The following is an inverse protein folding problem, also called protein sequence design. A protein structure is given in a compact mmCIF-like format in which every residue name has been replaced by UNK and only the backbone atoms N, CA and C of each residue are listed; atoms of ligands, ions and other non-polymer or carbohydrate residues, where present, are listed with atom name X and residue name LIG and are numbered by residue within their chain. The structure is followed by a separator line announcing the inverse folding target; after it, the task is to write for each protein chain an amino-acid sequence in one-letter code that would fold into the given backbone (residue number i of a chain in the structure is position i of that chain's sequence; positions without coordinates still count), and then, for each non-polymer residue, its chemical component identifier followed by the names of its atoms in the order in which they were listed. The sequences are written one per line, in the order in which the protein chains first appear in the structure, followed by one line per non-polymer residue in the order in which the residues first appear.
data_IF_715795977490
#
_entry.id   IF_715795977490
#
_cell.length_a   1.000
_cell.length_b   1.000
_cell.length_c   1.000
_cell.angle_alpha   90.00
_cell.angle_beta   90.00
_cell.angle_gamma   90.00
#
_symmetry.space_group_name_H-M   'P 1'
#
loop_
_entity.id
_entity.type
_entity.pdbx_description
1 polymer ?
#
# COMPACT_ATOMS: atom_id res chain seq x y z
N UNK A 1 -11.38 -4.13 8.02
CA UNK A 1 -13.23 -4.33 8.17
C UNK A 1 -13.46 -3.62 9.31
N UNK A 2 -12.76 -3.67 10.36
CA UNK A 2 -13.00 -2.07 11.12
C UNK A 2 -13.29 -0.92 11.22
N UNK A 3 -12.74 -0.28 10.25
CA UNK A 3 -12.41 1.13 9.05
C UNK A 3 -14.18 1.72 9.00
N UNK A 4 -14.62 0.21 8.15
CA UNK A 4 -15.82 0.24 7.21
C UNK A 4 -16.59 0.12 8.49
N UNK A 5 -17.15 -0.46 9.92
CA UNK A 5 -17.83 -0.91 10.46
C UNK A 5 -17.76 1.14 11.39
N UNK A 6 -16.68 1.28 11.61
CA UNK A 6 -16.52 2.52 12.50
C UNK A 6 -17.16 4.00 11.33
N UNK A 7 -17.22 3.74 9.67
CA UNK A 7 -17.63 4.16 9.23
C UNK A 7 -19.78 4.53 8.79
N UNK A 8 -19.93 3.09 8.98
CA UNK A 8 -20.78 2.82 8.89
C UNK A 8 -22.18 2.87 10.70
N UNK A 9 -21.54 2.69 11.68
CA UNK A 9 -22.21 2.43 12.61
C UNK A 9 -22.20 3.70 13.62
N UNK A 10 -21.00 4.47 13.58
CA UNK A 10 -20.40 5.40 14.30
C UNK A 10 -20.29 4.72 15.85
N UNK A 11 -20.38 3.78 16.33
CA UNK A 11 -20.54 3.84 17.69
C UNK A 11 -18.97 3.56 18.05
N UNK A 12 -17.70 3.31 17.19
CA UNK A 12 -16.46 2.63 17.68
C UNK A 12 -15.31 3.93 17.30
N UNK A 13 -14.65 4.17 17.80
CA UNK A 13 -13.43 5.21 17.22
C UNK A 13 -12.33 4.63 16.84
N UNK A 14 -11.26 4.89 16.00
CA UNK A 14 -9.84 4.35 15.71
C UNK A 14 -9.06 5.29 16.86
N UNK A 15 -8.04 4.51 17.58
CA UNK A 15 -7.50 5.63 18.70
C UNK A 15 -5.54 5.55 17.95
N UNK A 16 -5.59 5.08 17.02
CA UNK A 16 -4.00 4.65 16.55
C UNK A 16 -4.10 4.01 15.14
N UNK A 17 -2.92 3.52 14.79
CA UNK A 17 -2.51 2.91 13.58
C UNK A 17 -1.42 2.33 13.82
N UNK A 18 -0.89 0.72 13.41
CA UNK A 18 -0.05 0.02 13.80
C UNK A 18 0.17 -0.63 12.11
N UNK A 19 1.83 -0.25 11.86
CA UNK A 19 1.97 -0.95 10.62
C UNK A 19 2.09 -2.73 11.12
N UNK A 20 1.90 -3.40 10.21
CA UNK A 20 1.49 -4.91 10.04
C UNK A 20 3.48 -5.43 10.46
N UNK A 21 3.94 -4.66 10.11
CA UNK A 21 5.81 -5.03 10.20
C UNK A 21 6.50 -4.36 11.62
N UNK A 22 5.55 -3.74 12.46
CA UNK A 22 6.36 -2.97 13.88
C UNK A 22 6.65 -4.02 14.07
N UNK A 23 8.30 -3.70 14.70
CA UNK A 23 8.89 -2.06 14.39
C UNK A 23 9.23 -1.55 12.84
N UNK A 24 9.44 -2.48 12.02
CA UNK A 24 9.99 -2.17 10.77
C UNK A 24 8.52 -1.69 9.66
N UNK A 25 9.36 -1.62 8.41
CA UNK A 25 8.26 -1.67 7.18
C UNK A 25 7.72 -3.06 6.94
N UNK A 26 6.27 -2.74 6.73
CA UNK A 26 5.93 -3.77 5.94
C UNK A 26 5.14 -3.29 4.49
N UNK A 27 5.68 -3.49 3.42
CA UNK A 27 4.74 -2.74 2.39
C UNK A 27 4.21 -3.91 1.61
N UNK A 28 3.09 -3.30 1.03
CA UNK A 28 2.60 -4.50 0.23
C UNK A 28 3.22 -4.27 -1.41
N UNK A 29 3.31 -5.51 -1.67
CA UNK A 29 3.78 -5.53 -3.01
C UNK A 29 3.27 -6.46 -4.26
N UNK A 30 3.59 -6.15 -5.28
CA UNK A 30 2.96 -7.01 -6.70
C UNK A 30 4.48 -7.58 -7.12
N UNK A 31 4.24 -9.07 -6.71
CA UNK A 31 5.60 -10.40 -7.17
C UNK A 31 5.26 -11.25 -8.49
N UNK A 32 6.49 -10.83 -9.44
CA UNK A 32 6.33 -11.78 -10.46
C UNK A 32 7.56 -12.88 -10.56
N UNK A 33 7.45 -13.88 -11.30
CA UNK A 33 8.58 -14.79 -11.51
C UNK A 33 9.78 -14.01 -12.08
N UNK A 34 11.21 -14.19 -11.02
CA UNK A 34 12.26 -13.83 -11.37
C UNK A 34 12.78 -14.18 -12.95
N UNK A 35 13.45 -13.14 -13.49
CA UNK A 35 13.88 -13.21 -14.96
C UNK A 35 12.83 -12.89 -16.00
N UNK A 36 11.38 -12.52 -14.98
CA UNK A 36 10.22 -13.02 -16.08
C UNK A 36 10.47 -11.20 -17.09
N UNK A 37 11.32 -10.18 -16.71
CA UNK A 37 11.11 -9.05 -17.70
C UNK A 37 10.11 -7.85 -17.07
N UNK A 38 8.84 -8.65 -16.22
CA UNK A 38 8.02 -7.43 -15.76
C UNK A 38 7.94 -6.07 -14.43
N UNK A 39 8.95 -6.80 -13.73
CA UNK A 39 9.21 -5.98 -12.77
C UNK A 39 9.16 -4.20 -12.79
N UNK A 40 9.92 -4.07 -13.84
CA UNK A 40 10.33 -2.55 -14.11
C UNK A 40 8.98 -2.17 -15.09
N UNK A 41 8.54 -2.99 -15.79
CA UNK A 41 7.05 -2.65 -16.17
C UNK A 41 5.99 -2.15 -15.42
N UNK A 42 5.86 -3.14 -14.67
CA UNK A 42 4.87 -2.89 -13.44
C UNK A 42 4.93 -1.76 -12.80
N UNK A 43 6.12 -1.47 -11.47
CA UNK A 43 6.32 0.28 -11.72
C UNK A 43 6.12 1.02 -12.31
N UNK A 44 6.51 1.01 -13.56
CA UNK A 44 6.12 1.83 -14.85
C UNK A 44 4.41 2.29 -14.08
N UNK A 45 3.33 1.45 -15.01
CA UNK A 45 2.39 1.33 -14.72
C UNK A 45 1.79 1.74 -13.66
N UNK A 46 2.32 1.47 -12.23
CA UNK A 46 2.06 1.76 -11.37
C UNK A 46 2.30 3.81 -10.62
N UNK A 47 3.59 3.93 -11.62
CA UNK A 47 3.83 5.23 -11.66
C UNK A 47 2.75 5.99 -12.33
N UNK A 48 2.26 5.62 -13.44
CA UNK A 48 0.95 5.93 -14.20
C UNK A 48 -0.17 6.70 -13.53
N UNK A 49 -0.61 5.32 -12.37
CA UNK A 49 -2.06 5.33 -11.47
C UNK A 49 -1.59 6.29 -10.38
N UNK A 50 -0.48 7.00 -10.20
CA UNK A 50 -0.39 7.61 -9.37
C UNK A 50 -0.46 8.84 -9.82
N UNK A 51 0.36 8.91 -10.97
CA UNK A 51 0.02 10.55 -11.91
C UNK A 51 -1.52 11.24 -12.30
N UNK A 52 -1.57 9.87 -12.59
CA UNK A 52 -3.69 9.87 -13.09
C UNK A 52 -4.15 9.70 -11.87
N UNK A 53 -4.16 9.87 -10.84
CA UNK A 53 -5.33 9.39 -9.47
C UNK A 53 -5.65 8.38 -9.26
N UNK A 54 -5.82 7.61 -10.40
CA UNK A 54 -6.89 6.55 -10.27
C UNK A 54 -6.24 5.61 -8.96
N UNK A 55 -4.72 5.79 -8.50
CA UNK A 55 -4.22 5.04 -6.90
C UNK A 55 -4.98 5.38 -6.12
N UNK A 56 -5.06 7.10 -5.64
CA UNK A 56 -5.60 7.57 -4.53
C UNK A 56 -7.25 7.41 -4.65
N UNK A 57 -7.62 7.42 -6.10
CA UNK A 57 -8.96 6.79 -5.83
C UNK A 57 -9.58 5.73 -5.23
N UNK A 58 -8.73 4.48 -5.78
CA UNK A 58 -8.70 3.00 -5.06
C UNK A 58 -8.22 2.94 -3.59
N UNK A 59 -7.64 3.82 -3.08
CA UNK A 59 -7.51 3.97 -1.92
C UNK A 59 -8.49 4.64 -0.81
N UNK A 60 -9.45 6.10 -1.57
CA UNK A 60 -10.17 6.37 -1.03
C UNK A 60 -11.63 5.68 -0.72
N UNK A 61 -11.80 4.64 -1.59
CA UNK A 61 -12.77 3.53 -1.66
C UNK A 61 -12.55 2.60 -0.99
N UNK A 62 -11.47 2.23 -0.57
CA UNK A 62 -11.08 1.39 0.71
C UNK A 62 -10.96 2.23 2.28
N UNK A 63 -10.69 3.50 2.35
CA UNK A 63 -10.34 3.83 3.54
C UNK A 63 -9.40 3.80 3.83
N UNK A 64 -8.34 3.74 3.20
CA UNK A 64 -6.82 3.19 3.57
C UNK A 64 -6.02 4.15 2.87
N UNK A 65 -6.27 5.37 2.78
CA UNK A 65 -5.21 6.43 2.13
C UNK A 65 -4.01 7.04 3.30
N UNK A 66 -4.18 6.66 4.69
CA UNK A 66 -3.16 6.65 5.47
C UNK A 66 -1.81 5.47 4.61
N UNK A 67 -2.23 4.36 4.09
CA UNK A 67 -1.15 3.21 3.74
C UNK A 67 -0.71 4.10 2.62
N UNK A 68 -1.07 4.79 2.21
CA UNK A 68 -0.39 5.82 0.75
C UNK A 68 1.25 5.88 0.56
N UNK A 69 2.23 5.04 0.06
CA UNK A 69 3.06 5.46 -0.31
C UNK A 69 3.90 6.85 -1.03
N UNK A 70 4.89 7.20 -0.70
CA UNK A 70 4.82 8.25 -1.58
C UNK A 70 5.31 7.84 -3.08
N UNK A 71 5.78 7.08 -3.78
CA UNK A 71 5.88 6.39 -4.99
C UNK A 71 6.13 4.69 -5.10
N UNK A 72 5.63 3.88 -5.94
CA UNK A 72 5.84 2.93 -6.31
C UNK A 72 7.50 2.64 -6.51
N UNK A 73 8.34 1.39 -5.77
CA UNK A 73 9.79 1.56 -5.79
C UNK A 73 9.83 -0.41 -6.46
N UNK A 74 10.46 -0.71 -7.22
CA UNK A 74 11.28 -2.27 -7.41
C UNK A 74 12.14 -2.49 -6.74
N UNK A 75 11.94 -3.49 -5.98
CA UNK A 75 12.57 -4.11 -4.79
C UNK A 75 12.99 -3.39 -3.82
N UNK A 76 12.93 -2.42 -3.29
CA UNK A 76 13.75 -1.48 -2.45
C UNK A 76 14.19 -2.15 -1.61
N UNK A 77 15.20 -1.39 -0.63
CA UNK A 77 15.74 -2.14 0.37
C UNK A 77 14.76 -3.02 1.61
N UNK A 78 14.86 -4.38 1.60
CA UNK A 78 13.74 -5.01 2.87
C UNK A 78 14.35 -5.16 3.94
N UNK A 79 13.71 -5.48 4.95
CA UNK A 79 14.04 -5.95 5.57
C UNK A 79 15.20 -6.40 6.67
N UNK A 80 16.17 -5.96 7.57
CA UNK A 80 17.43 -6.37 8.15
C UNK A 80 17.12 -8.15 7.41
N UNK A 81 18.81 -8.86 7.10
CA UNK A 81 18.97 -10.41 7.41
C UNK A 81 18.94 -10.08 8.64
N UNK A 82 18.52 -10.94 9.59
CA UNK A 82 18.99 -11.76 11.00
C UNK A 82 20.24 -10.98 11.40
#
# INVERSE_FOLDING_TARGET
QLLFIQQRDRNIRRVGVLSAGWPERSDVAVATRKGAGLAQAITLALEGTYRDGTFDAALRRWGVEEERLEKPETNPRGLPKY
#
